data_IF_097365382393
#
_entry.id   IF_097365382393
#
_cell.length_a   1.000
_cell.length_b   1.000
_cell.length_c   1.000
_cell.angle_alpha   90.00
_cell.angle_beta   90.00
_cell.angle_gamma   90.00
#
_symmetry.space_group_name_H-M   'P 1'
#
loop_
_entity.id
_entity.type
_entity.pdbx_description
1 polymer ?
#
# COMPACT_ATOMS: atom_id res chain seq x y z
N UNK A 1 14.28 -25.26 -7.68
CA UNK A 1 13.28 -24.46 -8.48
C UNK A 1 13.71 -23.64 -7.89
N UNK A 2 15.17 -22.41 -8.12
CA UNK A 2 14.58 -21.27 -7.32
C UNK A 2 13.51 -20.44 -7.65
N UNK A 3 12.46 -20.04 -5.87
CA UNK A 3 11.80 -19.68 -5.86
C UNK A 3 12.01 -17.83 -6.08
N UNK A 4 11.58 -17.73 -7.44
CA UNK A 4 12.16 -16.31 -7.61
C UNK A 4 11.57 -15.12 -6.77
N UNK A 5 12.03 -14.43 -5.46
CA UNK A 5 11.39 -13.61 -4.81
C UNK A 5 10.40 -12.85 -5.24
N UNK A 6 9.02 -12.89 -5.00
CA UNK A 6 8.35 -12.18 -5.45
C UNK A 6 8.52 -10.44 -5.22
N UNK A 7 8.30 -9.32 -6.17
CA UNK A 7 8.72 -8.31 -5.33
C UNK A 7 7.86 -7.51 -4.94
N UNK A 8 6.37 -8.17 -4.41
CA UNK A 8 5.79 -7.74 -3.30
C UNK A 8 6.10 -7.89 -1.89
N UNK A 9 7.11 -8.65 -1.87
CA UNK A 9 7.73 -9.65 -0.43
C UNK A 9 9.05 -8.22 -0.03
N UNK A 10 9.32 -7.11 -1.09
CA UNK A 10 10.16 -6.16 -0.79
C UNK A 10 9.65 -5.42 -0.42
N UNK A 11 9.64 -5.21 1.08
CA UNK A 11 9.09 -3.33 1.42
C UNK A 11 9.67 -2.40 0.83
N UNK A 12 10.65 -2.27 0.52
CA UNK A 12 11.03 -0.96 0.00
C UNK A 12 10.47 -0.24 -1.46
N UNK A 13 10.50 -2.05 -1.81
CA UNK A 13 10.00 -1.54 -3.45
C UNK A 13 8.12 -1.36 -3.51
N UNK A 14 7.76 -2.42 -2.35
CA UNK A 14 6.20 -2.23 -2.18
C UNK A 14 6.20 -0.57 -1.49
N UNK A 15 6.81 0.30 -0.94
CA UNK A 15 7.23 1.69 -0.16
C UNK A 15 6.69 2.63 -1.64
N UNK A 16 7.89 1.84 -2.73
CA UNK A 16 8.18 2.78 -3.45
C UNK A 16 7.19 2.69 -4.91
N UNK A 17 6.51 1.84 -4.47
CA UNK A 17 5.51 1.41 -5.43
C UNK A 17 4.05 2.26 -4.94
N UNK A 18 3.79 2.22 -3.52
CA UNK A 18 2.96 3.04 -2.59
C UNK A 18 2.89 4.74 -3.10
N UNK A 19 4.01 5.61 -2.90
CA UNK A 19 4.42 6.48 -3.69
C UNK A 19 3.78 6.66 -4.32
N UNK A 20 4.61 5.79 -5.80
CA UNK A 20 4.90 6.41 -7.45
C UNK A 20 3.94 5.73 -8.20
N UNK A 21 3.32 5.11 -7.53
CA UNK A 21 2.20 4.31 -8.32
C UNK A 21 0.94 3.24 -7.41
N UNK A 22 0.29 4.12 -6.56
CA UNK A 22 -0.15 4.00 -5.90
C UNK A 22 -1.43 2.51 -5.92
N UNK A 23 -1.89 2.51 -6.92
CA UNK A 23 -2.68 0.92 -7.18
C UNK A 23 -1.48 -0.32 -7.09
N UNK A 24 -0.13 0.05 -7.60
CA UNK A 24 0.62 -0.67 -7.43
C UNK A 24 1.26 -1.56 -5.87
N UNK A 25 1.05 -0.06 -5.56
CA UNK A 25 1.92 -0.74 -4.08
C UNK A 25 0.75 -0.98 -3.00
N UNK A 26 -0.46 -0.41 -3.08
CA UNK A 26 -1.48 -1.13 -2.57
C UNK A 26 -2.03 -2.49 -2.85
N UNK A 27 -1.74 -2.74 -3.72
CA UNK A 27 -1.45 -4.68 -4.28
C UNK A 27 -0.37 -5.41 -3.52
N UNK A 28 0.86 -4.59 -3.75
CA UNK A 28 1.93 -4.87 -3.11
C UNK A 28 1.39 -5.37 -1.96
N UNK A 29 1.22 -4.73 -0.76
CA UNK A 29 0.81 -4.11 0.38
C UNK A 29 0.14 -5.02 0.93
N UNK A 30 -1.15 -5.55 0.18
CA UNK A 30 -2.16 -6.40 0.51
C UNK A 30 -1.30 -7.70 0.38
N UNK A 31 -0.81 -8.12 -0.72
CA UNK A 31 -0.31 -9.62 -1.09
C UNK A 31 1.12 -9.86 -0.03
N UNK A 32 2.00 -8.90 0.21
CA UNK A 32 3.36 -9.28 0.93
C UNK A 32 2.77 -9.66 2.11
N UNK A 33 3.58 -10.93 1.92
CA UNK A 33 3.49 -11.86 3.48
C UNK A 33 4.89 -11.39 4.35
N UNK A 34 6.13 -10.47 4.23
CA UNK A 34 6.86 -9.63 4.89
C UNK A 34 6.68 -8.47 5.15
N UNK A 35 5.59 -7.82 5.36
CA UNK A 35 4.80 -6.71 5.67
C UNK A 35 4.15 -6.83 6.64
N UNK A 36 4.31 -6.49 8.06
CA UNK A 36 3.26 -6.23 9.51
C UNK A 36 2.09 -6.00 9.04
N UNK A 37 1.19 -6.83 9.59
CA UNK A 37 -0.44 -6.30 9.60
C UNK A 37 -0.83 -5.33 10.04
N UNK A 38 0.00 -4.43 11.31
CA UNK A 38 -0.09 -3.59 11.71
C UNK A 38 0.24 -1.81 10.69
N UNK A 39 1.65 -2.48 10.40
CA UNK A 39 1.89 -1.36 8.89
C UNK A 39 0.52 -1.34 7.69
N UNK A 40 -0.15 -2.30 7.41
CA UNK A 40 -0.81 -2.55 6.12
C UNK A 40 -2.08 -1.57 6.99
N UNK A 41 -2.31 -1.76 7.87
CA UNK A 41 -3.69 -1.31 8.79
C UNK A 41 -3.55 0.11 8.72
N UNK A 42 -2.09 0.65 8.98
CA UNK A 42 -1.99 2.05 9.18
C UNK A 42 -1.79 2.77 7.92
N UNK A 43 -1.54 2.05 6.73
CA UNK A 43 -1.50 2.74 5.69
C UNK A 43 -2.65 2.86 4.92
N UNK A 44 -3.69 1.83 5.10
CA UNK A 44 -5.14 1.89 4.76
C UNK A 44 -5.68 2.81 5.03
N UNK A 45 -5.91 2.79 6.36
CA UNK A 45 -6.14 4.21 7.21
C UNK A 45 -6.00 5.47 6.45
N UNK A 46 -4.75 5.88 6.83
CA UNK A 46 -4.23 6.84 5.75
C UNK A 46 -5.10 6.97 4.66
N UNK A 47 -5.29 5.84 3.88
CA UNK A 47 -5.63 6.15 2.67
C UNK A 47 -6.84 6.54 2.43
N UNK A 48 -7.69 5.60 3.19
CA UNK A 48 -9.49 6.14 3.48
C UNK A 48 -9.44 7.38 3.95
N UNK A 49 -8.65 7.79 5.21
CA UNK A 49 -8.78 9.12 5.58
C UNK A 49 -8.58 10.44 4.35
N UNK A 50 -7.31 10.48 3.45
CA UNK A 50 -6.98 11.02 2.19
C UNK A 50 -8.60 10.94 1.31
N UNK A 51 -8.95 9.97 1.24
CA UNK A 51 -10.05 9.77 0.50
C UNK A 51 -11.35 10.76 1.03
N UNK A 52 -11.84 10.11 1.63
CA UNK A 52 -13.24 11.14 2.57
C UNK A 52 -12.34 12.59 2.89
N UNK A 53 -10.99 13.07 3.13
CA UNK A 53 -11.01 14.51 3.30
C UNK A 53 -11.20 15.18 2.24
N UNK A 54 -10.38 13.94 1.16
CA UNK A 54 -10.81 14.55 -0.92
C UNK A 54 -12.31 14.84 -0.86
N UNK A 55 -13.22 13.91 -0.32
CA UNK A 55 -14.64 14.07 -0.64
C UNK A 55 -15.17 15.13 0.27
N UNK A 56 -14.90 15.36 1.28
CA UNK A 56 -15.34 16.34 2.11
C UNK A 56 -15.08 17.89 1.43
N UNK A 57 -14.02 17.97 0.63
CA UNK A 57 -13.20 19.45 0.26
C UNK A 57 -14.03 19.65 -1.03
N UNK A 58 -14.21 18.86 -1.53
CA UNK A 58 -14.73 19.06 -2.99
C UNK A 58 -16.54 18.04 -3.09
N UNK A 59 -17.10 18.21 -2.55
CA UNK A 59 -18.59 17.48 -2.39
C UNK A 59 -19.30 18.18 -1.11
N UNK A 60 -18.55 18.85 -0.45
CA UNK A 60 -18.88 19.04 1.29
C UNK A 60 -19.35 20.38 1.05
#
# INVERSE_FOLDING_TARGET
METKEKWYNKPQLVGTLLMFWPPFGLYGLYKSENIDSKFKIAIYGVFIFVIVLFLVIHFG
#
